data_IF_967628111694
#
_entry.id   IF_967628111694
#
_cell.length_a   1.000
_cell.length_b   1.000
_cell.length_c   1.000
_cell.angle_alpha   90.00
_cell.angle_beta   90.00
_cell.angle_gamma   90.00
#
_symmetry.space_group_name_H-M   'P 1'
#
loop_
_entity.id
_entity.type
_entity.pdbx_description
1 polymer ?
#
# COMPACT_ATOMS: atom_id res chain seq x y z
N UNK A 1 7.23 9.47 -11.17
CA UNK A 1 8.18 10.90 -11.47
C UNK A 1 7.11 11.94 -11.24
N UNK A 2 7.28 12.70 -10.01
CA UNK A 2 6.72 13.79 -9.96
C UNK A 2 7.55 14.62 -10.01
N UNK A 3 7.65 15.86 -11.68
CA UNK A 3 8.08 16.85 -11.77
C UNK A 3 8.63 18.11 -10.86
N UNK A 4 8.78 17.85 -10.13
CA UNK A 4 9.63 19.21 -8.95
C UNK A 4 9.98 20.69 -9.94
N UNK A 5 9.13 21.34 -9.99
CA UNK A 5 9.56 22.16 -10.68
C UNK A 5 10.20 23.47 -9.85
N UNK A 6 11.75 23.23 -9.59
CA UNK A 6 12.31 24.20 -9.15
C UNK A 6 12.05 25.82 -8.35
N UNK A 7 10.57 25.94 -8.91
CA UNK A 7 9.90 27.63 -8.99
C UNK A 7 8.66 27.21 -8.32
N UNK A 8 8.14 26.23 -8.08
CA UNK A 8 6.77 25.55 -7.73
C UNK A 8 7.33 26.31 -5.71
N UNK A 9 5.66 27.33 -5.64
CA UNK A 9 5.73 28.03 -4.92
C UNK A 9 4.67 27.22 -3.78
N UNK A 10 5.52 26.59 -2.27
CA UNK A 10 4.54 25.75 -1.63
C UNK A 10 3.57 26.80 -0.91
N UNK A 11 2.45 25.91 -0.97
CA UNK A 11 0.99 26.26 -0.80
C UNK A 11 0.67 26.30 0.73
N UNK A 12 1.29 25.00 1.51
CA UNK A 12 0.85 24.66 2.43
C UNK A 12 1.44 23.70 2.66
N UNK A 13 1.35 22.55 3.43
CA UNK A 13 1.34 21.74 4.66
C UNK A 13 -0.05 20.68 3.96
N UNK A 14 -0.16 19.63 3.55
CA UNK A 14 -1.14 18.40 3.93
C UNK A 14 -0.58 17.51 5.08
N UNK A 15 -1.48 16.73 5.96
CA UNK A 15 -1.23 15.73 6.62
C UNK A 15 -2.03 14.45 5.62
N UNK A 16 -1.03 13.88 5.73
CA UNK A 16 -1.41 12.39 4.90
C UNK A 16 -0.93 11.02 5.45
N UNK A 17 -1.44 9.85 5.47
CA UNK A 17 -0.82 8.56 6.00
C UNK A 17 0.25 8.42 5.24
N UNK A 18 0.77 7.86 5.93
CA UNK A 18 2.72 7.93 5.52
C UNK A 18 2.98 6.43 5.11
N UNK A 19 2.14 6.08 3.76
CA UNK A 19 2.44 4.43 3.49
C UNK A 19 3.42 3.84 3.23
N UNK A 20 4.39 4.63 3.42
CA UNK A 20 5.77 3.89 3.14
C UNK A 20 6.69 3.49 4.95
N UNK A 21 5.59 3.47 5.92
CA UNK A 21 5.40 3.08 7.01
C UNK A 21 4.54 2.07 6.77
N UNK A 22 3.80 1.83 5.94
CA UNK A 22 2.63 0.40 6.50
C UNK A 22 3.13 -0.42 5.67
N UNK A 23 4.23 -0.67 5.09
CA UNK A 23 5.09 -1.54 4.48
C UNK A 23 5.07 -3.07 5.45
N UNK A 24 5.70 -2.86 6.46
CA UNK A 24 6.12 -3.99 7.54
C UNK A 24 4.06 -4.76 7.98
N UNK A 25 3.19 -3.70 8.04
CA UNK A 25 1.91 -4.17 8.38
C UNK A 25 1.23 -4.75 7.32
N UNK A 26 1.38 -4.23 6.78
CA UNK A 26 1.11 -4.92 4.96
C UNK A 26 1.63 -6.29 4.54
N UNK A 27 2.93 -6.67 4.95
CA UNK A 27 3.66 -7.70 5.13
C UNK A 27 3.25 -9.15 6.12
N UNK A 28 3.08 -8.35 7.49
CA UNK A 28 2.78 -9.40 8.68
C UNK A 28 1.08 -9.88 8.10
N UNK A 29 0.14 -8.43 8.00
CA UNK A 29 -1.17 -8.95 7.76
C UNK A 29 -1.28 -9.96 6.48
N UNK A 30 -0.34 -9.72 5.36
CA UNK A 30 -0.47 -10.54 4.04
C UNK A 30 -0.13 -12.43 5.00
N UNK A 31 1.12 -12.36 5.53
CA UNK A 31 1.55 -13.59 6.11
C UNK A 31 0.20 -14.32 6.62
N UNK A 32 -0.38 -13.88 7.54
CA UNK A 32 -1.21 -14.13 8.50
C UNK A 32 -1.99 -14.63 7.88
N UNK A 33 -2.99 -13.82 6.74
CA UNK A 33 -4.29 -14.30 5.65
C UNK A 33 -3.50 -15.93 5.27
N UNK A 34 -2.04 -15.70 5.04
CA UNK A 34 -1.60 -17.03 3.78
C UNK A 34 -1.36 -18.02 5.27
N UNK A 35 -0.88 -17.89 6.19
CA UNK A 35 -0.79 -18.65 7.18
C UNK A 35 -2.18 -19.40 7.71
N UNK A 36 -2.92 -18.83 7.78
CA UNK A 36 -4.63 -19.25 7.93
C UNK A 36 -5.44 -19.85 6.70
N UNK A 37 -5.14 -19.70 5.60
CA UNK A 37 -5.46 -20.47 4.89
C UNK A 37 -4.39 -21.47 4.55
N UNK A 38 -3.44 -21.76 4.58
CA UNK A 38 -2.61 -22.95 4.25
C UNK A 38 -2.48 -23.88 5.19
N UNK A 39 -3.11 -23.22 6.69
CA UNK A 39 -3.12 -24.48 7.59
C UNK A 39 -4.43 -25.62 7.70
N UNK A 40 -5.20 -25.47 6.35
CA UNK A 40 -6.09 -26.88 5.98
C UNK A 40 -5.35 -27.29 5.13
N UNK A 41 -4.93 -27.63 4.45
CA UNK A 41 -4.10 -27.56 3.26
C UNK A 41 -3.45 -29.73 3.60
N UNK A 42 -3.76 -30.51 3.13
CA UNK A 42 -2.86 -31.96 3.25
C UNK A 42 -1.74 -31.16 3.07
N UNK A 43 -0.67 -32.16 4.09
CA UNK A 43 0.80 -32.18 3.63
C UNK A 43 0.76 -32.96 2.04
N UNK A 44 0.78 -32.57 0.81
CA UNK A 44 1.04 -32.88 -0.46
C UNK A 44 2.36 -33.36 -0.60
N UNK A 45 3.06 -34.41 -0.48
CA UNK A 45 4.18 -34.63 -1.48
C UNK A 45 3.76 -34.82 -2.89
N UNK A 46 3.81 -33.30 -3.67
CA UNK A 46 4.17 -33.82 -5.08
C UNK A 46 5.08 -32.06 -5.22
N UNK A 47 6.52 -32.73 -5.75
CA UNK A 47 7.37 -31.90 -6.77
C UNK A 47 6.54 -31.16 -7.43
N UNK A 48 5.97 -31.00 -8.28
CA UNK A 48 5.99 -30.59 -9.28
C UNK A 48 4.89 -29.60 -10.00
N UNK A 49 3.53 -29.53 -8.97
CA UNK A 49 2.29 -28.70 -9.56
C UNK A 49 1.55 -27.72 -8.28
N UNK A 50 2.37 -28.09 -7.27
CA UNK A 50 2.86 -27.28 -6.04
C UNK A 50 3.30 -25.80 -5.97
N UNK A 51 4.06 -25.39 -6.81
CA UNK A 51 4.36 -23.86 -6.96
C UNK A 51 3.10 -23.37 -7.55
N UNK A 52 3.12 -23.33 -8.71
CA UNK A 52 1.57 -22.37 -9.38
C UNK A 52 0.67 -22.16 -8.41
N UNK A 53 0.46 -23.03 -7.16
CA UNK A 53 -1.07 -23.37 -6.76
C UNK A 53 -0.31 -22.32 -5.59
N UNK A 54 0.96 -22.45 -5.02
CA UNK A 54 2.01 -21.31 -3.85
C UNK A 54 1.72 -19.98 -4.10
N UNK A 55 1.89 -19.61 -5.46
CA UNK A 55 2.31 -18.28 -5.83
C UNK A 55 0.37 -17.99 -5.88
N UNK A 56 0.15 -18.39 -6.28
CA UNK A 56 -1.29 -17.42 -6.41
C UNK A 56 -2.06 -17.16 -4.81
N UNK A 57 -1.68 -18.15 -3.90
CA UNK A 57 -2.24 -17.80 -2.43
C UNK A 57 -1.26 -16.76 -2.12
N UNK A 58 -0.03 -17.07 -2.10
CA UNK A 58 0.65 -15.53 -1.93
C UNK A 58 0.19 -14.40 -2.14
N UNK A 59 -0.06 -14.37 -3.86
CA UNK A 59 -0.85 -12.98 -4.05
C UNK A 59 -2.04 -12.47 -3.55
N UNK A 60 -3.12 -13.87 -3.88
CA UNK A 60 -4.49 -13.42 -3.04
C UNK A 60 -4.11 -13.02 -1.48
N UNK A 61 -3.23 -13.97 -0.72
CA UNK A 61 -3.13 -12.93 0.68
C UNK A 61 -2.84 -11.98 0.80
N UNK A 62 -1.76 -10.95 -0.45
CA UNK A 62 -1.44 -9.96 -0.36
C UNK A 62 -2.66 -8.87 -1.16
N UNK A 63 -3.35 -9.52 -1.70
CA UNK A 63 -4.48 -8.47 -2.51
C UNK A 63 -5.50 -8.24 -1.07
N UNK A 64 -5.76 -9.34 -0.24
CA UNK A 64 -6.67 -9.77 0.68
C UNK A 64 -6.00 -8.39 1.85
N UNK A 65 -5.18 -8.67 2.45
CA UNK A 65 -4.36 -7.49 2.96
C UNK A 65 -4.68 -6.43 2.38
N UNK A 66 -4.23 -6.00 1.10
CA UNK A 66 -3.68 -4.51 0.84
C UNK A 66 -5.73 -3.97 0.68
N UNK A 67 -6.63 -4.71 0.62
CA UNK A 67 -7.94 -3.90 0.63
C UNK A 67 -8.58 -3.82 1.91
N UNK A 68 -7.87 -4.35 3.10
CA UNK A 68 -8.55 -4.04 4.03
C UNK A 68 -7.34 -3.27 4.63
N UNK A 69 -6.10 -3.07 4.38
CA UNK A 69 -5.41 -1.72 4.67
C UNK A 69 -5.73 -0.88 3.79
N UNK A 70 -6.55 -0.69 3.08
CA UNK A 70 -6.65 0.69 2.12
C UNK A 70 -8.23 1.07 2.77
N UNK A 71 -8.78 0.41 2.51
CA UNK A 71 -10.31 0.85 3.85
C UNK A 71 -10.01 0.92 4.90
N UNK A 72 -8.87 1.01 5.78
CA UNK A 72 -9.09 1.25 6.64
C UNK A 72 -7.55 2.54 7.08
N UNK A 73 -7.09 2.84 6.24
CA UNK A 73 -6.63 4.17 5.87
C UNK A 73 -7.76 5.30 5.54
N UNK A 74 -7.92 5.05 4.56
CA UNK A 74 -9.54 6.03 3.55
C UNK A 74 -10.59 6.03 4.90
N UNK A 75 -11.17 5.49 6.07
CA UNK A 75 -12.00 5.55 6.89
C UNK A 75 -11.15 6.16 8.38
N UNK A 76 -10.65 5.68 8.12
CA UNK A 76 -9.59 6.13 9.81
C UNK A 76 -8.52 6.04 9.83
N UNK A 77 -8.05 7.30 8.80
CA UNK A 77 -6.75 7.87 8.94
C UNK A 77 -5.87 8.11 9.86
N UNK A 78 -6.65 8.23 11.15
CA UNK A 78 -6.08 8.98 12.70
C UNK A 78 -5.50 7.38 13.35
N UNK A 79 -5.73 6.40 13.06
CA UNK A 79 -5.02 4.98 13.45
C UNK A 79 -3.60 4.96 13.16
N UNK A 80 -3.37 5.57 11.82
CA UNK A 80 -1.75 5.80 11.50
C UNK A 80 -0.81 6.82 11.67
N UNK A 81 0.30 6.94 11.62
CA UNK A 81 1.42 7.46 11.21
C UNK A 81 0.75 8.63 10.15
N UNK A 82 0.81 9.80 10.37
CA UNK A 82 0.72 10.88 9.41
C UNK A 82 1.99 11.67 8.84
N UNK A 83 2.42 12.00 7.90
CA UNK A 83 3.50 13.06 7.54
C UNK A 83 3.08 14.09 7.41
N UNK A 84 3.62 15.55 6.83
CA UNK A 84 3.11 16.49 6.49
C UNK A 84 3.73 16.62 4.56
N UNK A 85 2.57 16.68 3.99
CA UNK A 85 3.17 16.58 2.35
C UNK A 85 2.78 18.11 1.80
N UNK A 86 3.85 18.61 1.33
CA UNK A 86 3.44 19.98 0.93
C UNK A 86 2.57 19.74 -0.80
N UNK A 87 1.47 20.54 -0.67
CA UNK A 87 1.14 21.09 -1.55
C UNK A 87 1.39 22.32 -2.77
N UNK A 88 1.75 22.51 -3.95
CA UNK A 88 2.44 23.74 -4.77
C UNK A 88 0.90 24.31 -5.24
N UNK A 89 0.98 25.55 -4.94
CA UNK A 89 -0.07 26.66 -6.04
C UNK A 89 0.72 26.63 -7.50
N UNK A 90 -0.39 26.88 -8.47
CA UNK A 90 -0.24 26.78 -9.79
C UNK A 90 -0.36 28.32 -9.87
N UNK A 91 1.61 28.67 -10.59
CA UNK A 91 1.69 30.02 -10.45
C UNK A 91 1.16 30.32 -11.87
N UNK A 92 0.63 31.59 -12.14
CA UNK A 92 0.16 32.18 -13.33
C UNK A 92 0.52 32.15 -14.54
N UNK A 93 1.89 31.89 -14.50
CA UNK A 93 2.79 31.42 -15.72
C UNK A 93 2.44 29.74 -16.28
N UNK A 94 1.54 29.15 -15.64
CA UNK A 94 1.33 27.81 -15.66
C UNK A 94 -0.10 27.27 -16.49
N UNK A 95 -0.73 28.66 -16.90
CA UNK A 95 -2.16 28.62 -17.75
C UNK A 95 -1.47 29.21 -19.00
N UNK A 96 -1.81 27.86 -20.24
CA UNK A 96 -1.81 28.06 -21.40
C UNK A 96 -2.52 29.03 -21.59
N UNK A 97 -2.30 30.40 -22.39
CA UNK A 97 -3.47 31.14 -23.15
C UNK A 97 -4.29 30.74 -24.17
#
# INVERSE_FOLDING_TARGET
>A
MTSTNPNARIGGYRREVDHQKLGPALRIASSLVLAIRTARWPPTQSDGVSHTDWDKEVEHSVRIAKIVLSHLTSRCPELFQTKDVPWYVLSDDEVPK
#
